data_IF_635325172416
#
_entry.id   IF_635325172416
#
_cell.length_a   1.000
_cell.length_b   1.000
_cell.length_c   1.000
_cell.angle_alpha   90.00
_cell.angle_beta   90.00
_cell.angle_gamma   90.00
#
_symmetry.space_group_name_H-M   'P 1'
#
loop_
_entity.id
_entity.type
_entity.pdbx_description
1 polymer ?
#
# COMPACT_ATOMS: atom_id res chain seq x y z
N UNK A 1 -4.96 1.39 -1.11
CA UNK A 1 -4.50 0.44 -0.80
C UNK A 1 -5.47 -0.72 -0.27
N UNK A 2 -5.07 -2.12 -1.19
CA UNK A 2 -5.77 -3.05 -1.76
C UNK A 2 -5.75 -4.36 -0.70
N UNK A 3 -6.41 -5.55 -0.96
CA UNK A 3 -6.11 -6.71 -0.38
C UNK A 3 -6.83 -7.69 -1.15
N UNK A 4 -7.57 -7.38 -2.54
CA UNK A 4 -8.15 -8.80 -3.13
C UNK A 4 -8.30 -8.47 -4.91
N UNK A 5 -8.67 -9.19 -5.86
CA UNK A 5 -8.99 -9.46 -7.12
C UNK A 5 -9.26 -7.65 -7.68
N UNK A 6 -11.02 -7.69 -6.80
CA UNK A 6 -11.15 -6.28 -7.22
C UNK A 6 -10.32 -4.99 -7.77
N UNK A 7 -9.35 -5.17 -6.90
CA UNK A 7 -8.42 -3.56 -6.35
C UNK A 7 -7.86 -4.00 -7.59
N UNK A 8 -7.12 -4.89 -8.27
CA UNK A 8 -6.11 -5.01 -9.57
C UNK A 8 -6.67 -3.93 -10.17
N UNK A 9 -7.45 -3.24 -10.50
CA UNK A 9 -7.96 -2.41 -11.58
C UNK A 9 -8.09 -0.92 -11.32
N UNK A 10 -7.92 -0.70 -9.86
CA UNK A 10 -7.70 0.58 -9.29
C UNK A 10 -6.14 0.62 -9.45
N UNK A 11 -5.15 -0.49 -9.26
CA UNK A 11 -3.59 -0.53 -8.69
C UNK A 11 -3.12 -0.07 -10.29
N UNK A 12 -3.68 -0.42 -11.33
CA UNK A 12 -3.45 -0.04 -12.62
C UNK A 12 -3.85 1.59 -13.16
N UNK A 13 -4.23 2.31 -12.57
CA UNK A 13 -4.83 3.12 -12.29
C UNK A 13 -4.49 4.56 -11.59
N UNK A 14 -3.79 4.29 -10.40
CA UNK A 14 -3.16 5.10 -9.48
C UNK A 14 -1.92 5.18 -9.62
N UNK A 15 -1.53 6.76 -9.28
CA UNK A 15 0.18 6.77 -9.17
C UNK A 15 0.93 5.77 -7.63
N UNK A 16 0.28 5.52 -6.91
CA UNK A 16 1.08 4.37 -6.36
C UNK A 16 0.11 3.17 -5.67
N UNK A 17 0.18 2.18 -6.07
CA UNK A 17 -0.71 1.13 -5.52
C UNK A 17 0.14 0.20 -4.43
N UNK A 18 -0.43 0.42 -3.28
CA UNK A 18 -0.44 -0.54 -2.19
C UNK A 18 -0.90 -1.61 -1.87
N UNK A 19 -0.64 -2.90 -1.34
CA UNK A 19 -1.05 -3.97 -1.17
C UNK A 19 -0.96 -4.38 0.08
N UNK A 20 -2.02 -4.41 1.06
CA UNK A 20 -1.53 -5.44 2.36
C UNK A 20 -0.31 -6.82 2.32
N UNK A 21 -0.20 -7.07 3.78
CA UNK A 21 0.89 -7.93 3.81
C UNK A 21 -0.28 -9.14 3.49
N UNK A 22 -1.02 -9.85 4.02
CA UNK A 22 -1.80 -10.61 4.10
C UNK A 22 -2.89 -10.96 2.78
N UNK A 23 -2.89 -9.46 1.53
CA UNK A 23 -3.37 -9.79 0.13
C UNK A 23 -3.18 -11.06 -0.88
N UNK A 24 -4.00 -11.27 -1.61
CA UNK A 24 -3.82 -12.29 -2.72
C UNK A 24 -2.45 -12.27 -3.35
N UNK A 25 -2.14 -13.15 -3.84
CA UNK A 25 -0.66 -13.04 -4.17
C UNK A 25 -0.22 -11.85 -5.20
N UNK A 26 -1.63 -12.02 -6.30
CA UNK A 26 -1.95 -11.30 -7.71
C UNK A 26 -1.85 -9.68 -6.96
N UNK A 27 -2.62 -9.15 -5.83
CA UNK A 27 -2.35 -8.37 -5.85
C UNK A 27 -1.22 -7.38 -5.29
N UNK A 28 -0.55 -8.42 -4.55
CA UNK A 28 0.56 -8.13 -4.02
C UNK A 28 1.61 -8.15 -5.27
N UNK A 29 1.68 -8.88 -6.27
CA UNK A 29 2.34 -8.83 -7.15
C UNK A 29 2.27 -7.71 -8.41
N UNK A 30 1.33 -6.99 -8.15
CA UNK A 30 0.64 -5.83 -9.03
C UNK A 30 1.10 -4.57 -8.15
N UNK A 31 1.33 -4.52 -6.95
CA UNK A 31 1.60 -3.07 -5.98
C UNK A 31 2.85 -2.59 -5.87
N UNK A 32 2.99 -1.25 -6.23
CA UNK A 32 4.49 -1.05 -6.02
C UNK A 32 4.80 -0.78 -4.89
N UNK A 33 4.13 -1.14 -3.55
CA UNK A 33 4.83 -1.28 -2.49
C UNK A 33 3.54 -2.16 -1.44
N UNK A 34 4.32 -3.17 -0.92
CA UNK A 34 3.48 -4.59 0.18
C UNK A 34 3.75 -4.30 1.29
N UNK A 35 2.90 -3.80 2.17
CA UNK A 35 3.10 -3.41 3.56
C UNK A 35 3.79 -4.66 4.47
N UNK A 36 4.18 -4.15 5.22
CA UNK A 36 4.76 -5.52 6.66
C UNK A 36 3.50 -5.72 7.27
N UNK A 37 2.70 -4.99 7.52
CA UNK A 37 2.09 -5.42 8.88
C UNK A 37 0.50 -6.28 7.71
N UNK A 38 -0.22 -7.27 8.47
CA UNK A 38 -1.49 -7.21 7.56
C UNK A 38 -2.63 -6.49 7.69
N UNK A 39 -4.02 -6.78 7.04
CA UNK A 39 -4.88 -5.79 7.16
C UNK A 39 -5.23 -5.85 7.86
N UNK A 40 -6.16 -5.01 9.01
CA UNK A 40 -6.72 -4.64 10.28
C UNK A 40 -5.43 -4.44 11.43
N UNK A 41 -4.22 -5.18 11.11
CA UNK A 41 -3.33 -4.93 12.23
C UNK A 41 -2.24 -4.32 11.46
N UNK A 42 -2.39 -3.04 11.44
CA UNK A 42 -2.08 -1.56 11.23
C UNK A 42 -1.02 -1.24 9.69
N UNK A 43 -1.50 -1.94 8.97
CA UNK A 43 -1.30 -1.98 7.18
C UNK A 43 -1.52 -0.55 6.71
N UNK A 44 -2.67 0.50 7.29
CA UNK A 44 -2.78 1.48 7.28
C UNK A 44 -2.07 2.88 7.93
N UNK A 45 -1.83 2.00 8.94
CA UNK A 45 -1.25 3.16 9.58
C UNK A 45 0.31 2.92 9.25
N UNK A 46 0.87 1.92 8.86
CA UNK A 46 2.30 1.95 8.23
C UNK A 46 2.48 3.02 6.79
N UNK A 47 1.37 2.63 6.08
CA UNK A 47 1.07 3.68 4.71
C UNK A 47 1.20 5.22 5.23
N UNK A 48 0.22 5.49 6.82
CA UNK A 48 0.25 7.02 6.47
C UNK A 48 1.89 7.49 6.72
N UNK A 49 2.32 6.72 7.63
CA UNK A 49 3.93 7.11 8.19
C UNK A 49 4.74 7.05 7.17
N UNK A 50 4.63 6.30 5.95
CA UNK A 50 5.51 6.50 5.07
C UNK A 50 5.35 7.80 4.47
N UNK A 51 3.74 8.77 4.29
CA UNK A 51 3.46 9.21 3.29
C UNK A 51 3.95 10.56 3.94
N UNK A 52 3.25 10.34 5.38
CA UNK A 52 3.81 11.58 6.79
C UNK A 52 5.68 12.13 6.45
N UNK A 53 6.33 11.13 6.91
CA UNK A 53 8.01 10.59 6.50
C UNK A 53 8.79 11.63 5.26
N UNK A 54 7.59 10.98 3.72
CA UNK A 54 8.28 12.00 3.17
C UNK A 54 7.79 13.04 2.55
N UNK A 55 7.00 14.02 3.67
CA UNK A 55 6.74 14.93 3.13
C UNK A 55 7.49 15.75 4.35
N UNK A 56 7.79 15.32 5.87
CA UNK A 56 8.95 15.93 6.60
C UNK A 56 10.13 16.04 5.82
N UNK A 57 10.79 15.13 5.29
CA UNK A 57 12.12 14.66 5.09
C UNK A 57 12.51 16.30 3.81
N UNK A 58 11.43 16.65 3.27
CA UNK A 58 11.33 17.87 2.03
C UNK A 58 11.11 19.50 3.15
N UNK A 59 11.11 19.36 4.21
CA UNK A 59 11.20 20.76 5.29
C UNK A 59 12.13 20.87 5.71
N UNK A 60 13.55 20.41 5.83
CA UNK A 60 14.47 20.96 6.34
C UNK A 60 15.85 21.83 4.69
#
# INVERSE_FOLDING_TARGET
>A
VGDDLPDLALFQSVGLGIAVADARVEVRKSADYVTKAKGGEGAVREVCELILASRLEGNE
#
